data_IF_571786489572
#
_entry.id   IF_571786489572
#
_cell.length_a   1.000
_cell.length_b   1.000
_cell.length_c   1.000
_cell.angle_alpha   90.00
_cell.angle_beta   90.00
_cell.angle_gamma   90.00
#
_symmetry.space_group_name_H-M   'P 1'
#
loop_
_entity.id
_entity.type
_entity.pdbx_description
1 polymer ?
#
# COMPACT_ATOMS: atom_id res chain seq x y z
N UNK A 1 15.50 -26.96 -4.50
CA UNK A 1 15.86 -25.23 -3.88
C UNK A 1 14.44 -25.12 -2.89
N UNK A 2 14.62 -25.08 -1.79
CA UNK A 2 13.05 -24.67 -0.93
C UNK A 2 12.31 -23.43 -1.40
N UNK A 3 11.45 -23.35 -1.82
CA UNK A 3 10.90 -22.24 -1.73
C UNK A 3 10.38 -21.95 -0.50
N UNK A 4 10.90 -20.75 -0.17
CA UNK A 4 10.37 -20.10 1.53
C UNK A 4 9.43 -20.10 1.07
N UNK A 5 8.15 -20.79 1.53
CA UNK A 5 7.06 -20.08 1.47
C UNK A 5 7.16 -18.97 2.29
N UNK A 6 6.97 -17.71 1.63
CA UNK A 6 6.99 -15.98 2.46
C UNK A 6 5.98 -16.19 3.39
N UNK A 7 5.99 -16.36 4.69
CA UNK A 7 5.11 -16.19 5.48
C UNK A 7 3.93 -15.00 5.09
N UNK A 8 2.70 -14.99 4.78
CA UNK A 8 1.50 -14.25 4.77
C UNK A 8 1.78 -13.30 5.38
N UNK A 9 2.07 -13.85 6.76
CA UNK A 9 1.34 -12.78 8.18
C UNK A 9 2.75 -11.65 8.40
N UNK A 10 3.82 -12.35 7.51
CA UNK A 10 5.03 -11.09 7.39
C UNK A 10 4.89 -10.33 6.48
N UNK A 11 4.19 -10.94 5.18
CA UNK A 11 3.93 -9.59 4.43
C UNK A 11 2.99 -8.74 4.43
N UNK A 12 2.28 -9.46 5.16
CA UNK A 12 0.97 -8.55 5.76
C UNK A 12 1.39 -7.45 6.30
N UNK A 13 1.82 -7.67 7.29
CA UNK A 13 3.17 -7.36 8.51
C UNK A 13 3.68 -5.79 7.63
N UNK A 14 4.50 -6.10 6.71
CA UNK A 14 5.17 -4.94 6.18
C UNK A 14 4.35 -4.05 5.11
N UNK A 15 3.06 -4.89 4.44
CA UNK A 15 2.02 -3.45 4.15
C UNK A 15 1.41 -2.77 4.93
N UNK A 16 1.23 -3.51 6.28
CA UNK A 16 0.72 -2.44 7.25
C UNK A 16 1.33 -1.54 7.93
N UNK A 17 2.84 -1.57 7.97
CA UNK A 17 3.93 -0.69 8.78
C UNK A 17 3.92 0.24 7.97
N UNK A 18 4.09 -0.33 6.44
CA UNK A 18 4.12 0.63 5.36
C UNK A 18 3.17 1.59 4.61
N UNK A 19 2.03 1.05 5.07
CA UNK A 19 0.89 2.16 4.92
C UNK A 19 0.43 3.40 5.83
N UNK A 20 1.35 2.74 7.24
CA UNK A 20 1.03 4.42 8.10
C UNK A 20 1.39 5.80 7.88
N UNK A 21 2.24 5.54 7.36
CA UNK A 21 2.71 6.70 6.57
C UNK A 21 1.92 7.34 5.36
N UNK A 22 1.35 6.34 4.57
CA UNK A 22 0.27 7.24 3.51
C UNK A 22 -0.95 7.39 4.03
N UNK A 23 -1.66 6.72 5.54
CA UNK A 23 -2.82 7.08 6.39
C UNK A 23 -2.29 8.22 6.84
N UNK A 24 -1.32 8.14 7.56
CA UNK A 24 -1.07 9.82 8.42
C UNK A 24 -0.96 10.81 7.39
N UNK A 25 -0.52 10.63 6.64
CA UNK A 25 0.03 11.83 5.41
C UNK A 25 -1.39 12.08 4.90
N UNK A 26 -2.36 11.35 4.22
CA UNK A 26 -3.67 11.23 3.57
C UNK A 26 -4.94 12.23 4.74
N UNK A 27 -4.64 11.49 5.90
CA UNK A 27 -5.36 12.47 6.82
C UNK A 27 -4.99 13.77 7.18
N UNK A 28 -3.48 14.01 7.34
CA UNK A 28 -2.83 15.64 7.72
C UNK A 28 -3.32 16.22 6.12
N UNK A 29 -3.28 15.79 4.76
CA UNK A 29 -3.91 16.53 3.60
C UNK A 29 -5.20 16.42 4.02
N UNK A 30 -6.00 15.61 3.93
CA UNK A 30 -7.89 15.72 3.94
C UNK A 30 -8.02 16.91 5.46
N UNK A 31 -7.43 16.73 6.50
CA UNK A 31 -7.97 17.92 7.52
C UNK A 31 -7.50 19.12 6.93
N UNK A 32 -6.80 19.40 5.89
CA UNK A 32 -6.30 20.90 5.30
C UNK A 32 -7.29 21.17 4.22
N UNK A 33 -8.00 19.99 3.74
CA UNK A 33 -8.82 20.04 2.73
C UNK A 33 -10.33 20.68 3.01
N UNK A 34 -10.76 21.85 2.26
CA UNK A 34 -12.31 22.30 2.47
C UNK A 34 -12.83 20.78 1.78
N UNK A 35 -14.26 20.58 2.61
CA UNK A 35 -15.23 19.60 2.38
C UNK A 35 -15.79 19.38 0.67
N UNK A 36 -15.48 20.25 0.08
CA UNK A 36 -15.60 20.71 -1.51
C UNK A 36 -15.15 20.44 -2.11
N UNK A 37 -13.40 20.40 -2.07
CA UNK A 37 -12.07 20.70 -2.32
C UNK A 37 -12.18 19.50 -3.08
N UNK A 38 -11.50 19.30 -4.62
CA UNK A 38 -11.47 18.06 -5.34
C UNK A 38 -9.98 17.64 -5.33
N UNK A 39 -9.26 17.05 -5.40
CA UNK A 39 -8.51 15.96 -4.99
C UNK A 39 -7.53 16.61 -6.21
N UNK A 40 -8.12 16.86 -7.22
CA UNK A 40 -7.50 17.43 -8.30
C UNK A 40 -6.93 18.69 -8.27
N UNK A 41 -7.04 19.74 -7.24
CA UNK A 41 -7.20 21.20 -7.26
C UNK A 41 -5.63 20.42 -5.95
N UNK A 42 -5.40 19.49 -5.52
CA UNK A 42 -4.30 19.40 -4.39
C UNK A 42 -2.77 19.47 -5.10
N UNK A 43 -1.74 20.06 -4.54
CA UNK A 43 -0.22 20.40 -5.11
C UNK A 43 0.33 19.34 -5.73
N UNK A 44 0.86 19.21 -7.02
CA UNK A 44 1.36 17.86 -7.61
C UNK A 44 1.91 17.46 -6.99
N UNK A 45 3.15 18.18 -5.91
CA UNK A 45 4.05 17.39 -4.89
C UNK A 45 3.80 16.43 -3.97
N UNK A 46 2.23 16.96 -3.90
CA UNK A 46 1.04 16.31 -2.51
C UNK A 46 0.69 14.90 -2.94
N UNK A 47 0.22 15.00 -4.45
CA UNK A 47 0.16 13.92 -5.28
C UNK A 47 0.89 12.77 -5.27
N UNK A 48 2.77 13.24 -5.59
CA UNK A 48 3.30 12.30 -6.00
C UNK A 48 3.48 11.90 -4.86
N UNK A 49 3.56 12.59 -3.42
CA UNK A 49 3.93 11.77 -2.42
C UNK A 49 3.11 10.75 -1.89
N UNK A 50 1.96 11.12 -2.13
CA UNK A 50 1.08 9.80 -2.16
C UNK A 50 0.33 8.53 -3.01
N UNK A 51 1.35 9.04 -3.83
CA UNK A 51 1.23 7.92 -4.59
C UNK A 51 2.62 7.08 -4.77
N UNK A 52 3.91 7.54 -4.47
CA UNK A 52 5.11 6.99 -3.66
C UNK A 52 4.41 5.78 -2.87
N UNK A 53 4.15 6.70 -1.70
CA UNK A 53 3.62 5.92 -0.16
C UNK A 53 2.74 5.40 -0.77
N UNK A 54 2.39 4.77 -1.64
CA UNK A 54 1.18 4.59 -2.54
C UNK A 54 1.94 2.94 -2.55
N UNK A 55 2.47 2.82 -3.50
CA UNK A 55 3.43 2.11 -4.26
C UNK A 55 4.52 1.55 -3.18
N UNK A 56 4.85 2.12 -2.59
CA UNK A 56 6.38 1.71 -1.59
C UNK A 56 6.12 0.27 -1.08
N UNK A 57 5.11 0.21 -0.51
CA UNK A 57 4.89 -1.42 0.45
C UNK A 57 5.18 -2.78 -0.91
N UNK A 58 4.53 -2.74 -2.35
CA UNK A 58 4.78 -3.30 -3.03
C UNK A 58 6.42 -2.96 -3.63
N UNK A 59 6.56 -1.64 -3.74
CA UNK A 59 8.07 -2.30 -3.88
C UNK A 59 9.46 -2.75 -2.72
N UNK A 60 9.19 -2.29 -1.81
CA UNK A 60 9.99 -3.29 -0.58
C UNK A 60 9.06 -4.94 -1.06
N UNK A 61 7.94 -5.01 -0.62
CA UNK A 61 8.21 -6.91 -0.93
C UNK A 61 8.76 -7.14 -2.24
N UNK A 62 8.80 -6.82 -3.27
CA UNK A 62 9.26 -6.90 -4.56
C UNK A 62 10.59 -6.83 -4.66
N UNK A 63 11.63 -6.03 -3.59
CA UNK A 63 12.63 -6.08 -3.46
C UNK A 63 12.96 -7.01 -2.34
N UNK A 64 12.59 -7.56 -1.43
CA UNK A 64 12.66 -8.73 -0.42
C UNK A 64 12.13 -9.90 -0.90
N UNK A 65 11.93 -9.54 -2.34
CA UNK A 65 11.42 -11.16 -3.29
C UNK A 65 10.32 -11.68 -2.27
N UNK A 66 9.63 -11.17 -1.85
CA UNK A 66 8.06 -12.01 -0.83
C UNK A 66 7.11 -11.86 -1.96
N UNK A 67 6.70 -12.80 -2.26
CA UNK A 67 5.28 -13.06 -2.35
C UNK A 67 4.20 -12.48 -2.26
N UNK A 68 3.53 -11.55 -2.60
CA UNK A 68 2.18 -11.12 -1.85
C UNK A 68 1.34 -11.42 -2.61
N UNK A 69 0.08 -12.32 -2.26
CA UNK A 69 -0.95 -12.43 -2.80
C UNK A 69 -2.42 -12.18 -2.30
N UNK A 70 -2.61 -10.48 -2.75
CA UNK A 70 -3.71 -9.99 -1.35
C UNK A 70 -4.75 -10.80 -1.60
N UNK A 71 -5.38 -10.67 -0.31
CA UNK A 71 -6.68 -11.56 -0.11
C UNK A 71 -7.92 -11.21 -1.10
N UNK A 72 -7.86 -10.34 -1.23
CA UNK A 72 -8.89 -10.37 -2.83
C UNK A 72 -8.54 -11.48 -4.03
N UNK A 73 -7.14 -11.28 -4.54
CA UNK A 73 -7.08 -12.15 -5.49
C UNK A 73 -6.71 -13.81 -5.05
N UNK A 74 -6.66 -14.20 -3.57
CA UNK A 74 -7.30 -15.49 -3.20
C UNK A 74 -8.59 -15.81 -3.65
N UNK A 75 -9.42 -14.59 -3.77
CA UNK A 75 -11.00 -15.18 -3.77
C UNK A 75 -10.98 -15.70 -5.05
N UNK A 76 -10.38 -15.87 -6.05
CA UNK A 76 -10.04 -16.40 -7.37
C UNK A 76 -9.18 -17.64 -7.54
N UNK A 77 -8.79 -18.10 -6.30
CA UNK A 77 -7.66 -19.46 -6.25
C UNK A 77 -8.85 -20.50 -6.54
N UNK A 78 -9.35 -21.59 -7.16
CA UNK A 78 -9.98 -22.65 -7.22
C UNK A 78 -9.82 -23.40 -6.09
N UNK A 79 -11.25 -23.78 -5.35
CA UNK A 79 -11.37 -24.31 -3.92
C UNK A 79 -11.44 -26.02 -4.57
N UNK A 80 -9.84 -26.20 -4.30
CA UNK A 80 -10.13 -27.90 -4.44
C UNK A 80 -10.20 -28.27 -3.32
#
# INVERSE_FOLDING_TARGET
MSNKASDPGIALLIVVLLQLPFCGYAWQVASTMSPTQPITELPAMTLLILLALLVLPILVLHRLRIAWNPPRARLNEPLD
#
